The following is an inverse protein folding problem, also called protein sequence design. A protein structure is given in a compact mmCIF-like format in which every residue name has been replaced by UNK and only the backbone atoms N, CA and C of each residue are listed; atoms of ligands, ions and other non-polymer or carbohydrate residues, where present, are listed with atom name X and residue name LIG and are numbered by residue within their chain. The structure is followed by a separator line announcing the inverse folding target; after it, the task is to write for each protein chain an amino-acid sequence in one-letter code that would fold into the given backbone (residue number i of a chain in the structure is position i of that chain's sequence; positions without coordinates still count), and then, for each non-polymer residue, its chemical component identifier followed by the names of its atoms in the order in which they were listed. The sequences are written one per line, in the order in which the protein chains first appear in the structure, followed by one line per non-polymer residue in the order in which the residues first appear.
data_IF_983849996906
#
_entry.id   IF_983849996906
#
_cell.length_a   1.000
_cell.length_b   1.000
_cell.length_c   1.000
_cell.angle_alpha   90.00
_cell.angle_beta   90.00
_cell.angle_gamma   90.00
#
_symmetry.space_group_name_H-M   'P 1'
#
loop_
_entity.id
_entity.type
_entity.pdbx_description
1 polymer ?
#
# COMPACT_ATOMS: atom_id res chain seq x y z
N UNK A 1 6.74 1.80 -17.78
CA UNK A 1 6.09 2.24 -17.01
C UNK A 1 5.93 1.52 -15.62
N UNK A 2 5.61 2.23 -15.13
CA UNK A 2 5.48 1.99 -13.24
C UNK A 2 4.21 2.03 -12.61
N UNK A 3 3.40 1.24 -11.97
CA UNK A 3 2.11 0.99 -11.39
C UNK A 3 2.13 0.39 -10.02
N UNK A 4 1.03 1.31 -8.92
CA UNK A 4 1.25 0.69 -7.77
C UNK A 4 0.04 -0.57 -8.36
N UNK A 5 0.68 -1.98 -7.56
CA UNK A 5 -0.57 -3.13 -7.28
C UNK A 5 -0.77 -3.17 -5.82
N UNK A 6 -2.02 -2.80 -5.63
CA UNK A 6 -2.88 -2.25 -4.07
C UNK A 6 -2.48 -3.52 -3.57
N UNK A 7 -3.21 -4.69 -3.85
CA UNK A 7 -3.86 -6.11 -2.96
C UNK A 7 -2.66 -6.79 -2.84
N UNK A 8 -1.35 -6.29 -3.78
CA UNK A 8 -0.13 -7.18 -3.68
C UNK A 8 0.46 -6.84 -2.40
N UNK A 9 0.75 -5.29 -2.35
CA UNK A 9 1.12 -4.55 -1.50
C UNK A 9 0.65 -4.69 -0.23
N UNK A 10 -0.35 -5.19 -0.09
CA UNK A 10 -1.34 -5.26 1.01
C UNK A 10 -1.21 -6.69 1.62
N UNK A 11 -1.10 -7.72 0.92
CA UNK A 11 -0.88 -8.85 1.01
C UNK A 11 0.57 -9.01 1.39
N UNK A 12 1.95 -8.28 1.30
CA UNK A 12 3.30 -8.61 1.11
C UNK A 12 3.41 -7.78 3.24
N UNK A 13 2.29 -6.59 3.73
CA UNK A 13 2.46 -6.18 4.78
C UNK A 13 1.49 -6.78 5.77
N UNK A 14 0.74 -7.73 4.96
CA UNK A 14 0.09 -9.16 6.46
C UNK A 14 1.35 -10.03 6.45
N UNK A 15 1.54 -10.21 5.64
CA UNK A 15 2.56 -11.20 5.72
C UNK A 15 3.87 -10.93 6.95
N UNK A 16 4.44 -9.42 6.41
CA UNK A 16 5.06 -9.09 7.01
C UNK A 16 4.95 -8.91 9.04
N UNK A 17 3.79 -8.57 8.72
CA UNK A 17 2.82 -8.15 10.23
C UNK A 17 2.81 -9.66 10.93
N UNK A 18 2.73 -10.18 10.28
CA UNK A 18 2.45 -11.99 11.05
C UNK A 18 3.86 -12.91 11.21
N UNK A 19 5.03 -12.43 10.15
CA UNK A 19 6.03 -13.61 10.42
C UNK A 19 6.74 -12.15 11.74
N UNK A 20 6.47 -11.35 11.67
CA UNK A 20 7.71 -10.43 12.46
C UNK A 20 6.79 -10.27 14.02
N UNK A 21 6.03 -10.58 13.96
CA UNK A 21 4.75 -10.59 15.26
C UNK A 21 5.05 -11.77 15.74
N UNK A 22 6.27 -12.98 15.35
CA UNK A 22 6.73 -14.29 16.35
C UNK A 22 8.03 -13.59 16.88
N UNK A 23 8.32 -12.38 16.19
CA UNK A 23 9.67 -12.28 17.09
C UNK A 23 9.66 -10.67 18.19
N UNK A 24 9.79 -11.37 19.04
CA UNK A 24 10.07 -10.38 20.56
C UNK A 24 11.24 -8.87 20.30
N UNK A 25 12.15 -9.15 19.32
CA UNK A 25 12.84 -7.67 19.26
C UNK A 25 12.06 -7.33 17.97
N UNK A 26 11.11 -7.35 17.33
CA UNK A 26 10.79 -6.63 16.67
C UNK A 26 9.82 -5.13 17.12
N UNK A 27 10.71 -3.90 16.60
CA UNK A 27 10.46 -2.84 17.37
C UNK A 27 8.63 -2.27 17.16
N UNK A 28 7.99 -1.68 18.54
CA UNK A 28 6.41 -1.75 17.59
C UNK A 28 6.49 -0.41 16.87
N UNK A 29 7.23 0.35 16.61
CA UNK A 29 7.22 1.68 15.36
C UNK A 29 7.08 0.81 14.12
N UNK A 30 7.99 -0.47 13.60
CA UNK A 30 7.88 -1.11 12.79
C UNK A 30 6.15 -1.13 12.15
N UNK A 31 5.27 -1.90 13.43
CA UNK A 31 4.41 -2.42 12.66
C UNK A 31 3.31 -0.63 12.71
N UNK A 32 3.62 0.41 13.70
CA UNK A 32 2.93 1.22 13.41
C UNK A 32 2.99 1.82 11.60
N UNK A 33 4.09 1.67 11.37
CA UNK A 33 4.85 2.35 10.20
C UNK A 33 3.84 1.35 9.18
N UNK A 34 3.00 0.11 8.62
CA UNK A 34 2.86 -1.09 8.02
C UNK A 34 1.20 -0.71 8.26
N UNK A 35 0.73 -0.27 9.77
CA UNK A 35 -0.66 -0.10 10.02
C UNK A 35 -1.02 0.89 9.31
N UNK A 36 0.34 2.02 9.49
CA UNK A 36 -0.41 3.53 8.19
C UNK A 36 -0.42 2.99 7.04
N UNK A 37 0.73 2.56 6.19
CA UNK A 37 0.76 1.92 4.76
C UNK A 37 -0.62 1.61 4.87
N UNK A 38 -0.86 0.16 5.45
CA UNK A 38 -2.01 -0.61 4.65
C UNK A 38 -3.26 0.24 4.58
N UNK A 39 -3.47 1.23 5.62
CA UNK A 39 -4.53 2.00 6.20
C UNK A 39 -4.52 3.53 4.13
N UNK A 40 -3.41 3.75 4.27
CA UNK A 40 -3.34 4.72 3.45
C UNK A 40 -3.41 3.81 1.62
N UNK A 41 -2.87 2.94 1.46
CA UNK A 41 -3.23 1.72 0.43
C UNK A 41 -4.52 1.68 -0.10
N UNK A 42 -5.22 0.77 1.26
CA UNK A 42 -6.57 0.83 1.15
C UNK A 42 -7.16 1.91 0.78
N UNK A 43 -7.68 3.53 1.24
CA UNK A 43 -8.51 4.79 0.75
C UNK A 43 -7.62 4.84 -0.44
N UNK A 44 -6.24 4.38 -1.00
CA UNK A 44 -5.89 4.68 -2.03
C UNK A 44 -6.87 3.79 -3.07
N UNK A 45 -7.14 2.61 -3.09
CA UNK A 45 -7.70 1.52 -4.22
C UNK A 45 -9.37 1.98 -3.83
N UNK A 46 -9.79 2.32 -2.64
CA UNK A 46 -11.38 2.86 -2.79
C UNK A 46 -11.31 3.98 -3.80
N UNK A 47 -10.38 4.96 -3.57
CA UNK A 47 -10.30 6.21 -5.07
C UNK A 47 -9.85 5.83 -6.02
N UNK A 48 -8.83 5.02 -6.49
CA UNK A 48 -8.46 4.59 -7.97
C UNK A 48 -8.51 3.53 -8.72
N UNK A 49 -8.85 2.49 -7.35
CA UNK A 49 -8.84 0.74 -7.54
C UNK A 49 -7.77 0.15 -7.47
N UNK A 50 -7.34 -1.18 -7.41
CA UNK A 50 -6.46 -1.82 -7.05
C UNK A 50 -4.83 -1.51 -7.71
N UNK A 51 -5.07 -1.19 -8.91
CA UNK A 51 -3.96 -0.51 -9.89
C UNK A 51 -3.85 0.39 -9.58
N UNK A 52 -2.71 1.67 -9.51
CA UNK A 52 -2.62 3.04 -9.45
C UNK A 52 -1.09 3.46 -10.06
N UNK A 53 -0.99 3.82 -11.37
CA UNK A 53 -0.28 4.55 -12.07
C UNK A 53 -0.29 5.72 -11.34
N UNK A 54 1.59 6.03 -11.25
CA UNK A 54 2.17 7.67 -10.72
C UNK A 54 1.01 8.82 -11.44
N UNK A 55 0.35 9.04 -12.66
CA UNK A 55 0.20 10.07 -13.51
C UNK A 55 -1.01 10.31 -12.34
N UNK A 56 -1.85 9.17 -12.08
CA UNK A 56 -3.03 9.34 -10.91
C UNK A 56 -2.82 9.72 -9.59
N UNK A 57 -1.77 10.14 -9.10
CA UNK A 57 -1.48 10.47 -8.21
C UNK A 57 -0.77 11.92 -8.02
N UNK A 58 -0.06 12.27 -9.02
CA UNK A 58 0.02 13.93 -9.44
C UNK A 58 -0.68 14.78 -9.68
N UNK A 59 -1.61 15.53 -8.74
CA UNK A 59 -2.40 16.43 -8.96
C UNK A 59 -3.63 16.46 -9.68
N UNK A 60 -4.26 15.46 -9.46
CA UNK A 60 -5.45 15.51 -10.21
C UNK A 60 -5.81 15.57 -11.38
N UNK A 61 -5.04 14.99 -12.48
CA UNK A 61 -5.43 15.03 -14.01
C UNK A 61 -5.70 13.63 -14.52
N UNK A 62 -7.16 13.72 -15.46
CA UNK A 62 -7.62 12.66 -16.01
C UNK A 62 -7.07 12.22 -16.94
N UNK A 63 -6.10 10.98 -16.85
CA UNK A 63 -6.11 10.98 -18.37
C UNK A 63 -6.61 9.54 -18.59
N UNK A 64 -7.39 9.85 -19.80
CA UNK A 64 -7.29 8.83 -20.55
C UNK A 64 -5.96 8.49 -21.68
N UNK A 65 -5.97 7.05 -20.45
CA UNK A 65 -4.97 6.27 -21.94
C UNK A 65 -5.72 5.08 -22.08
N UNK A 66 -6.41 4.67 -22.66
CA UNK A 66 -6.50 3.05 -23.86
C UNK A 66 -6.98 1.87 -23.00
#
# INVERSE_FOLDING_TARGET
QFSLYIDNIVARIDLQTEAYGKDPDTPRAFYRVLEAQKKGLVALKEKYGAIVSPGRLVAGTPDDVA
#
